data_IF_526772363787
#
_entry.id   IF_526772363787
#
_cell.length_a   1.000
_cell.length_b   1.000
_cell.length_c   1.000
_cell.angle_alpha   90.00
_cell.angle_beta   90.00
_cell.angle_gamma   90.00
#
_symmetry.space_group_name_H-M   'P 1'
#
loop_
_entity.id
_entity.type
_entity.pdbx_description
1 polymer ?
#
# COMPACT_ATOMS: atom_id res chain seq x y z
N UNK A 1 16.35 3.08 -0.47
CA UNK A 1 15.86 2.66 0.85
C UNK A 1 15.56 0.89 1.65
N UNK A 2 15.93 1.25 2.89
CA UNK A 2 15.63 -0.48 3.48
C UNK A 2 14.57 0.43 5.07
N UNK A 3 12.60 -0.42 4.69
CA UNK A 3 12.13 -0.29 4.93
C UNK A 3 12.09 -1.41 6.29
N UNK A 4 11.54 -1.14 7.90
CA UNK A 4 12.00 -2.71 8.31
C UNK A 4 10.45 -2.92 9.09
N UNK A 5 9.76 -3.62 9.15
CA UNK A 5 8.24 -4.14 9.30
C UNK A 5 8.09 -3.58 10.97
N UNK A 6 7.23 -2.85 11.27
CA UNK A 6 6.79 -2.91 12.58
C UNK A 6 5.39 -3.19 12.87
N UNK A 7 4.83 -4.46 13.40
CA UNK A 7 3.80 -5.25 13.99
C UNK A 7 2.60 -3.96 13.90
N UNK A 8 1.54 -3.63 13.08
CA UNK A 8 0.50 -2.68 13.11
C UNK A 8 0.37 -1.40 12.12
N UNK A 9 1.92 -1.26 11.50
CA UNK A 9 2.12 0.03 11.15
C UNK A 9 2.21 -0.08 9.30
N UNK A 10 1.82 1.04 8.26
CA UNK A 10 2.16 0.81 7.41
C UNK A 10 3.99 1.00 7.01
N UNK A 11 4.36 1.04 6.46
CA UNK A 11 5.64 0.90 6.07
C UNK A 11 6.00 2.26 4.97
N UNK A 12 6.52 3.41 5.46
CA UNK A 12 6.38 4.71 4.78
C UNK A 12 8.09 4.37 4.12
N UNK A 13 8.06 4.83 2.71
CA UNK A 13 9.10 5.23 2.12
C UNK A 13 9.75 6.50 2.38
N UNK A 14 10.98 6.57 2.44
CA UNK A 14 11.56 8.33 2.19
C UNK A 14 10.68 8.96 0.94
N UNK A 15 10.40 10.31 0.80
CA UNK A 15 10.06 10.64 -0.05
C UNK A 15 10.81 10.82 -1.55
N UNK A 16 10.38 10.79 -2.49
CA UNK A 16 10.62 9.96 -4.04
C UNK A 16 9.78 11.04 -4.93
N UNK A 17 10.32 11.14 -6.15
CA UNK A 17 9.85 11.77 -7.35
C UNK A 17 8.93 10.48 -8.21
N UNK A 18 7.99 10.49 -8.52
CA UNK A 18 7.25 9.56 -9.58
C UNK A 18 6.82 10.28 -10.58
N UNK A 19 7.59 10.44 -11.53
CA UNK A 19 7.03 11.28 -12.87
C UNK A 19 7.31 12.50 -12.80
N UNK A 20 6.06 13.27 -12.73
CA UNK A 20 5.88 14.80 -12.74
C UNK A 20 5.63 14.99 -11.05
N UNK A 21 5.73 14.06 -9.79
CA UNK A 21 4.96 14.37 -9.26
C UNK A 21 6.48 14.16 -7.71
N UNK A 22 6.71 15.42 -7.65
CA UNK A 22 7.79 15.64 -5.96
C UNK A 22 6.97 15.05 -4.84
N UNK A 23 8.03 14.77 -3.68
CA UNK A 23 7.42 14.67 -2.45
C UNK A 23 6.46 13.62 -2.38
N UNK A 24 6.82 12.42 -2.99
CA UNK A 24 5.88 10.98 -2.84
C UNK A 24 6.31 9.97 -1.96
N UNK A 25 5.41 9.54 -1.09
CA UNK A 25 5.93 8.52 0.20
C UNK A 25 4.79 7.34 -0.64
N UNK A 26 5.63 6.28 -0.97
CA UNK A 26 5.04 4.57 -0.86
C UNK A 26 4.93 4.45 0.27
N UNK A 27 3.35 3.94 0.68
CA UNK A 27 2.68 3.04 2.05
C UNK A 27 2.60 1.75 1.64
N UNK A 28 3.29 0.45 1.97
CA UNK A 28 3.05 -0.69 2.28
C UNK A 28 2.15 -0.93 3.05
N UNK A 29 1.30 -1.46 3.06
CA UNK A 29 -0.32 -2.12 3.85
C UNK A 29 -0.10 -3.42 3.93
N UNK A 30 0.18 -4.60 4.79
CA UNK A 30 0.07 -5.89 4.91
C UNK A 30 -1.70 -5.87 4.89
N UNK A 31 -1.74 -7.58 3.82
CA UNK A 31 -3.39 -7.69 3.60
C UNK A 31 -3.71 -8.40 4.70
N UNK A 32 -5.22 -8.75 4.90
CA UNK A 32 -6.00 -9.31 6.08
C UNK A 32 -5.49 -10.65 6.07
N UNK A 33 -5.43 -11.19 4.71
CA UNK A 33 -4.37 -12.98 5.20
C UNK A 33 -3.20 -12.87 6.17
N UNK A 34 -2.06 -11.82 6.03
CA UNK A 34 -1.00 -11.76 6.80
C UNK A 34 -1.55 -11.51 8.26
N UNK A 35 -2.57 -10.42 8.51
CA UNK A 35 -3.00 -9.97 10.07
C UNK A 35 -4.04 -11.19 10.63
N UNK A 36 -3.90 -11.73 9.86
CA UNK A 36 -5.04 -13.13 10.53
C UNK A 36 -4.04 -14.37 11.15
N UNK A 37 -2.28 -14.89 10.36
CA UNK A 37 -2.21 -15.16 10.94
C UNK A 37 -0.78 -15.18 11.89
N UNK A 38 -0.64 -13.26 12.00
CA UNK A 38 -0.06 -13.13 13.52
C UNK A 38 -0.93 -12.94 14.17
N UNK A 39 -2.24 -12.84 14.14
CA UNK A 39 -3.48 -12.82 14.75
C UNK A 39 -3.33 -14.35 15.55
N UNK A 40 -3.28 -15.36 14.86
CA UNK A 40 -3.39 -16.85 14.94
C UNK A 40 -2.13 -17.27 16.04
N UNK A 41 -0.95 -16.85 15.45
CA UNK A 41 0.72 -16.89 16.15
C UNK A 41 0.39 -15.97 17.22
N UNK A 42 -0.69 -14.97 17.49
CA UNK A 42 -0.81 -14.31 19.18
C UNK A 42 -1.32 -14.98 19.99
N UNK A 43 -2.44 -15.76 19.49
CA UNK A 43 -3.58 -16.18 20.14
C UNK A 43 -2.79 -17.45 20.99
N UNK A 44 -1.95 -18.40 20.00
CA UNK A 44 -1.62 -19.32 19.69
C UNK A 44 -0.15 -18.87 21.33
N UNK A 45 0.42 -17.88 21.27
CA UNK A 45 1.47 -17.45 22.01
C UNK A 45 0.62 -16.76 23.77
N UNK A 46 -0.62 -16.86 24.00
CA UNK A 46 -1.29 -16.20 25.30
C UNK A 46 -1.42 -14.64 24.93
N UNK A 47 -1.09 -13.86 23.73
CA UNK A 47 -1.20 -12.66 23.41
C UNK A 47 -2.08 -11.98 22.97
N UNK A 48 -2.31 -10.55 23.83
CA UNK A 48 -3.77 -9.86 23.37
C UNK A 48 -3.46 -9.39 21.70
N UNK A 49 -4.50 -10.38 20.96
CA UNK A 49 -4.37 -9.47 19.90
C UNK A 49 -4.58 -8.05 19.76
N UNK A 50 -3.64 -7.69 18.62
CA UNK A 50 -3.16 -6.63 18.19
C UNK A 50 -4.47 -5.83 17.26
N UNK A 51 -5.12 -5.17 17.02
CA UNK A 51 -6.08 -4.71 16.27
C UNK A 51 -5.33 -4.49 15.16
N UNK A 52 -5.82 -4.35 14.09
CA UNK A 52 -5.15 -4.14 12.88
C UNK A 52 -5.78 -2.85 12.74
N UNK A 53 -5.86 -1.77 12.77
CA UNK A 53 -6.35 -0.30 12.24
C UNK A 53 -6.70 -0.11 10.26
N UNK A 54 -7.24 -1.03 9.87
CA UNK A 54 -7.69 -1.17 8.65
C UNK A 54 -8.56 -0.30 8.44
N UNK A 55 -7.82 1.34 8.22
CA UNK A 55 -9.07 2.37 7.80
C UNK A 55 -9.98 1.74 6.74
N UNK A 56 -11.18 1.70 7.07
CA UNK A 56 -12.42 1.60 6.26
C UNK A 56 -12.59 2.73 5.62
N UNK A 57 -11.91 2.72 4.54
CA UNK A 57 -12.60 4.26 3.52
C UNK A 57 -14.33 4.02 3.69
N UNK A 58 -14.64 4.75 4.64
CA UNK A 58 -16.20 5.16 4.41
C UNK A 58 -16.72 5.96 2.52
N UNK A 59 -17.33 5.06 1.90
CA UNK A 59 -17.30 5.46 0.63
C UNK A 59 -18.67 6.31 0.73
N UNK A 60 -18.52 7.38 0.81
CA UNK A 60 -19.95 8.18 1.08
C UNK A 60 -20.34 8.19 -0.43
N UNK A 61 -21.63 7.59 0.00
CA UNK A 61 -22.77 8.47 -0.64
C UNK A 61 -24.24 7.69 -0.01
N UNK A 62 -24.83 9.23 0.00
CA UNK A 62 -25.71 8.95 0.55
C UNK A 62 -26.61 7.84 1.35
N UNK A 63 -27.34 8.01 2.63
CA UNK A 63 -28.38 7.79 3.03
C UNK A 63 -28.63 5.88 3.01
N UNK A 64 -27.84 4.99 3.58
CA UNK A 64 -28.23 4.01 3.66
C UNK A 64 -28.02 2.39 4.04
N UNK A 65 -26.70 2.58 3.15
CA UNK A 65 -25.57 1.40 3.20
C UNK A 65 -24.24 1.51 3.73
N UNK A 66 -23.37 1.70 4.57
CA UNK A 66 -22.13 1.72 4.44
C UNK A 66 -21.62 0.44 3.98
N UNK A 67 -21.47 0.60 3.19
CA UNK A 67 -20.28 -1.20 2.54
C UNK A 67 -19.34 -1.26 2.93
N UNK A 68 -18.86 -2.34 3.80
CA UNK A 68 -17.93 -2.26 4.25
C UNK A 68 -16.82 -2.71 3.28
N UNK A 69 -15.92 -1.65 3.25
CA UNK A 69 -14.68 -2.19 1.93
C UNK A 69 -13.70 -3.34 2.83
N UNK A 70 -13.83 -4.38 2.81
CA UNK A 70 -12.86 -5.24 3.45
C UNK A 70 -11.40 -4.83 2.72
N UNK A 71 -10.48 -4.90 3.98
CA UNK A 71 -9.10 -4.52 2.86
C UNK A 71 -8.48 -5.71 2.35
N UNK A 72 -8.02 -5.11 1.71
CA UNK A 72 -6.94 -6.29 0.38
C UNK A 72 -6.73 -7.34 0.64
N UNK A 73 -7.14 -8.37 0.10
CA UNK A 73 -6.22 -9.95 1.09
C UNK A 73 -5.03 -9.81 1.00
N UNK A 74 -4.52 -9.61 -0.05
CA UNK A 74 -2.88 -9.53 -0.31
C UNK A 74 -2.02 -8.27 0.14
N UNK A 75 -2.79 -7.03 0.38
CA UNK A 75 -2.17 -5.97 0.71
C UNK A 75 -2.58 -5.08 -0.38
N UNK A 76 -1.80 -3.69 0.21
CA UNK A 76 -1.71 -2.86 -0.74
C UNK A 76 -0.40 -2.17 -1.24
N UNK A 77 0.11 -1.45 -2.19
CA UNK A 77 0.78 -0.20 -2.17
C UNK A 77 0.21 1.05 -1.79
N UNK A 78 0.07 1.83 -1.23
CA UNK A 78 -0.17 3.18 -1.44
C UNK A 78 0.46 4.15 -1.73
N UNK A 79 0.30 5.40 -3.04
CA UNK A 79 0.79 6.41 -3.14
C UNK A 79 0.57 7.51 -3.00
N UNK A 80 1.49 8.61 -1.41
CA UNK A 80 1.22 9.44 -0.95
C UNK A 80 1.78 10.80 -1.34
N UNK A 81 0.79 12.23 -1.75
CA UNK A 81 1.23 13.20 -1.72
C UNK A 81 1.97 13.62 -0.76
N UNK A 82 3.34 14.31 -0.35
CA UNK A 82 3.65 15.34 0.54
C UNK A 82 2.98 16.38 0.32
N UNK A 83 3.38 17.57 1.68
CA UNK A 83 2.67 18.94 1.39
C UNK A 83 3.56 19.92 0.30
N UNK A 84 4.83 19.20 -0.17
CA UNK A 84 5.86 19.96 -0.54
C UNK A 84 5.50 19.90 -1.97
N UNK A 85 4.73 18.97 -2.21
CA UNK A 85 4.48 18.32 -3.80
C UNK A 85 4.04 19.70 -4.64
N UNK A 86 5.06 20.62 -4.98
CA UNK A 86 5.45 21.80 -5.77
C UNK A 86 4.53 21.71 -7.74
N UNK A 87 3.74 20.68 -7.46
CA UNK A 87 3.03 20.40 -8.97
C UNK A 87 1.64 20.59 -8.23
N UNK A 88 0.95 21.92 -9.17
CA UNK A 88 -0.52 21.72 -9.09
C UNK A 88 -1.41 20.06 -8.90
N UNK A 89 -1.77 19.62 -7.99
CA UNK A 89 -1.83 18.34 -7.61
C UNK A 89 -3.22 17.75 -8.66
N UNK A 90 -2.90 18.19 -9.60
CA UNK A 90 -4.04 17.84 -10.78
C UNK A 90 -3.38 17.07 -11.82
N UNK A 91 -3.71 15.89 -11.65
CA UNK A 91 -3.41 15.09 -12.69
C UNK A 91 -2.86 13.57 -12.43
N UNK A 92 -2.36 12.69 -13.48
CA UNK A 92 -2.94 11.33 -13.14
C UNK A 92 -0.69 10.64 -13.65
N UNK A 93 -1.10 9.31 -12.58
CA UNK A 93 0.05 8.29 -12.88
C UNK A 93 -0.01 7.73 -13.47
N UNK A 94 0.63 6.49 -14.68
CA UNK A 94 0.20 5.03 -14.36
C UNK A 94 1.65 4.76 -14.28
N UNK A 95 1.88 3.72 -13.99
CA UNK A 95 3.44 2.59 -13.60
C UNK A 95 3.07 1.46 -13.45
N UNK A 96 4.04 0.78 -13.04
CA UNK A 96 3.91 -0.78 -13.20
C UNK A 96 4.43 -0.45 -11.59
N UNK A 97 3.94 -1.58 -10.84
CA UNK A 97 4.53 -2.17 -9.38
C UNK A 97 5.44 -3.76 -9.70
N UNK A 98 6.66 -3.40 -9.33
CA UNK A 98 7.60 -4.75 -9.10
C UNK A 98 7.14 -4.81 -7.81
N UNK A 99 6.97 -6.39 -7.12
CA UNK A 99 7.69 -6.96 -5.85
C UNK A 99 7.99 -7.94 -6.02
N UNK A 100 9.69 -7.92 -5.76
CA UNK A 100 10.52 -8.87 -6.13
C UNK A 100 10.35 -9.17 -7.51
N UNK A 101 10.56 -10.33 -8.04
CA UNK A 101 10.31 -11.08 -8.91
C UNK A 101 9.16 -11.16 -10.18
N UNK A 102 7.81 -10.45 -9.05
CA UNK A 102 6.72 -10.22 -9.94
C UNK A 102 6.18 -8.59 -9.89
N UNK A 103 5.95 -8.48 -11.31
CA UNK A 103 5.08 -7.23 -11.96
C UNK A 103 3.72 -7.31 -11.91
N UNK A 104 3.17 -6.28 -11.60
CA UNK A 104 1.35 -5.78 -11.67
C UNK A 104 1.49 -4.65 -12.26
N UNK A 105 0.16 -4.47 -12.30
CA UNK A 105 -0.08 -3.21 -13.15
C UNK A 105 -0.73 -3.44 -15.09
N UNK A 106 -0.94 -2.43 -15.60
CA UNK A 106 -0.66 -0.64 -15.07
C UNK A 106 -1.33 0.20 -14.19
N UNK A 107 -1.00 0.28 -12.87
CA UNK A 107 -2.29 1.09 -12.38
C UNK A 107 -1.75 2.34 -12.72
N UNK A 108 -3.26 2.78 -12.58
CA UNK A 108 -3.59 4.73 -13.06
C UNK A 108 -3.96 5.21 -12.05
N UNK A 109 -3.47 5.95 -10.97
CA UNK A 109 -3.90 6.89 -9.92
C UNK A 109 -4.27 8.50 -10.39
N UNK A 110 -5.29 8.88 -9.79
CA UNK A 110 -5.38 10.19 -10.14
C UNK A 110 -5.45 10.89 -8.65
N UNK A 111 -4.44 11.99 -8.46
CA UNK A 111 -4.18 13.01 -7.80
C UNK A 111 -5.08 13.84 -7.46
N UNK A 112 -6.03 14.44 -8.56
CA UNK A 112 -7.03 15.47 -8.43
C UNK A 112 -8.04 14.86 -7.78
N UNK A 113 -8.75 13.54 -7.19
CA UNK A 113 -9.48 13.48 -6.38
C UNK A 113 -8.86 12.92 -5.17
N UNK A 114 -7.90 12.73 -4.66
CA UNK A 114 -7.31 12.60 -3.77
C UNK A 114 -5.99 12.09 -3.66
N UNK A 115 -5.09 12.46 -2.43
CA UNK A 115 -3.30 12.98 -2.24
C UNK A 115 -3.07 11.40 -1.34
N UNK A 116 -4.13 10.57 -1.35
CA UNK A 116 -3.53 9.23 -0.99
C UNK A 116 -4.29 8.15 -2.13
N UNK A 117 -3.56 7.78 -3.13
CA UNK A 117 -4.19 6.21 -4.04
C UNK A 117 -3.90 5.22 -3.20
N UNK A 118 -4.69 4.09 -3.43
CA UNK A 118 -4.25 2.75 -3.01
C UNK A 118 -4.88 1.75 -4.37
N UNK A 119 -3.32 0.76 -4.16
CA UNK A 119 -2.75 -0.30 -5.38
C UNK A 119 -3.50 -1.51 -4.46
N UNK A 120 -4.20 -2.51 -4.15
CA UNK A 120 -4.38 -3.53 -4.07
C UNK A 120 -3.30 -4.44 -4.94
N UNK A 121 -2.82 -5.27 -4.53
CA UNK A 121 -2.12 -6.50 -4.21
C UNK A 121 -2.67 -8.05 -4.86
N UNK A 122 -2.35 -8.33 -6.54
CA UNK A 122 -3.25 -9.16 -6.82
C UNK A 122 -2.66 -10.56 -6.18
N UNK A 123 -0.75 -10.43 -6.36
CA UNK A 123 -0.43 -11.77 -5.68
C UNK A 123 -0.58 -11.19 -4.25
N UNK A 124 0.11 -12.60 -3.32
CA UNK A 124 0.45 -12.47 -2.21
C UNK A 124 2.20 -12.14 -1.93
N UNK A 125 2.49 -10.83 -1.69
CA UNK A 125 3.97 -10.65 -1.39
C UNK A 125 4.58 -11.20 -0.56
N UNK A 126 4.52 -12.19 0.41
CA UNK A 126 4.79 -13.25 0.75
C UNK A 126 5.95 -14.28 0.17
N UNK A 127 5.08 -14.11 -0.76
CA UNK A 127 5.70 -15.41 -1.43
C UNK A 127 7.11 -14.67 -2.84
N UNK A 128 6.82 -13.37 -2.54
CA UNK A 128 7.87 -12.20 -3.54
C UNK A 128 9.18 -11.65 -2.50
N UNK A 129 9.11 -12.73 -1.65
CA UNK A 129 10.44 -11.97 -0.98
C UNK A 129 11.47 -12.81 -1.25
N UNK A 130 12.86 -12.17 -1.33
CA UNK A 130 13.99 -12.39 -1.79
C UNK A 130 14.42 -13.51 -0.53
N UNK A 131 14.65 -14.58 -1.24
CA UNK A 131 15.26 -16.11 -0.73
C UNK A 131 16.72 -15.44 0.14
N UNK A 132 16.71 -15.76 1.61
CA UNK A 132 17.98 -15.81 2.27
C UNK A 132 17.98 -14.98 2.56
N UNK A 133 17.25 -13.31 2.68
CA UNK A 133 17.03 -11.65 3.05
C UNK A 133 15.72 -11.87 3.57
N UNK A 134 14.85 -12.39 3.27
CA UNK A 134 13.25 -12.33 3.66
C UNK A 134 13.15 -11.01 3.23
N UNK A 135 13.27 -10.24 2.50
CA UNK A 135 13.49 -8.62 2.04
C UNK A 135 12.16 -8.90 0.79
N UNK A 136 11.49 -7.54 1.04
CA UNK A 136 10.56 -7.47 -0.07
C UNK A 136 11.14 -6.02 -1.00
N UNK A 137 11.42 -6.29 -2.23
CA UNK A 137 11.86 -5.05 -2.81
C UNK A 137 10.60 -5.02 -3.65
N UNK A 138 10.60 -3.42 -3.68
CA UNK A 138 9.42 -2.80 -4.01
C UNK A 138 9.66 -2.04 -5.01
N UNK A 139 9.56 -1.70 -6.69
CA UNK A 139 10.00 -1.12 -7.92
C UNK A 139 8.76 -0.02 -8.46
N UNK A 140 8.72 0.61 -8.61
CA UNK A 140 7.88 1.61 -9.40
C UNK A 140 8.62 2.14 -10.90
N UNK A 141 7.81 1.63 -11.74
CA UNK A 141 8.06 2.10 -13.22
C UNK A 141 7.44 2.53 -13.62
N UNK A 142 7.63 4.45 -14.19
CA UNK A 142 6.66 4.92 -14.00
C UNK A 142 6.54 4.64 -15.77
N UNK A 143 5.21 4.35 -16.44
CA UNK A 143 4.89 4.31 -17.94
C UNK A 143 4.65 5.88 -18.41
N UNK A 144 5.34 6.53 -19.16
CA UNK A 144 5.44 7.85 -19.88
C UNK A 144 3.89 7.80 -20.62
N UNK A 145 2.62 8.74 -20.10
CA UNK A 145 1.44 9.31 -20.88
C UNK A 145 2.17 10.22 -22.22
#
# INVERSE_FOLDING_TARGET
SRLRVSRGFPLISPPMQVGRFTDVRLHFVPGRAWAAEVEQRDRARGRRPQQFEFSAAAVGAGAGVCAIVLPPRHGAVRLKLGPCAEVEPRGRVRFNLSLGSSKQGPFECDFSEQVVQECALEVDWRRCLETGTGNLVLRIEVISA
#
